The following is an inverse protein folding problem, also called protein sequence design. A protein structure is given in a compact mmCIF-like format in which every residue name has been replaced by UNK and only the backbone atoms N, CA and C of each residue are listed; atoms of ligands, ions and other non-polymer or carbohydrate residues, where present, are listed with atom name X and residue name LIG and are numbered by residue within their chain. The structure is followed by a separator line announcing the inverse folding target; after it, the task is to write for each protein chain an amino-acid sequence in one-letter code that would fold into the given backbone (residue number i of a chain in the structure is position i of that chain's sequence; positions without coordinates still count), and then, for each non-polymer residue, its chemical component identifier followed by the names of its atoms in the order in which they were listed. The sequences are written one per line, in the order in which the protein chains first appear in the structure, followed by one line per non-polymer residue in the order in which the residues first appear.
data_IF_736448473677
#
_entry.id   IF_736448473677
#
_cell.length_a   1.000
_cell.length_b   1.000
_cell.length_c   1.000
_cell.angle_alpha   90.00
_cell.angle_beta   90.00
_cell.angle_gamma   90.00
#
_symmetry.space_group_name_H-M   'P 1'
#
loop_
_entity.id
_entity.type
_entity.pdbx_description
1 polymer ?
#
# COMPACT_ATOMS: atom_id res chain seq x y z
N UNK A 1 12.06 7.73 -6.41
CA UNK A 1 12.16 6.41 -7.48
C UNK A 1 11.51 5.49 -6.66
N UNK A 2 12.00 5.16 -5.52
CA UNK A 2 10.91 3.76 -4.63
C UNK A 2 9.60 4.15 -4.60
N UNK A 3 9.61 5.71 -3.99
CA UNK A 3 8.56 6.29 -3.46
C UNK A 3 7.10 6.51 -3.82
N UNK A 4 7.68 6.79 -5.67
CA UNK A 4 6.55 7.28 -6.78
C UNK A 4 6.40 5.98 -7.68
N UNK A 5 6.92 4.94 -7.51
CA UNK A 5 6.92 3.56 -7.98
C UNK A 5 5.56 2.98 -6.92
N UNK A 6 5.94 2.94 -5.54
CA UNK A 6 5.30 2.33 -4.85
C UNK A 6 3.74 3.04 -4.61
N UNK A 7 3.70 4.26 -4.66
CA UNK A 7 2.06 5.09 -5.75
C UNK A 7 2.11 4.90 -6.65
N UNK A 8 2.33 4.80 -7.65
CA UNK A 8 1.64 4.35 -8.70
C UNK A 8 1.28 2.87 -8.65
N UNK A 9 1.74 1.86 -7.95
CA UNK A 9 1.29 0.50 -8.03
C UNK A 9 0.68 0.19 -6.99
N UNK A 10 0.14 1.07 -5.63
CA UNK A 10 -0.67 1.59 -5.27
C UNK A 10 -2.51 2.28 -5.53
N UNK A 11 -1.68 2.85 -6.67
CA UNK A 11 -2.98 3.80 -7.35
C UNK A 11 -3.61 2.92 -8.88
N UNK A 12 -2.81 1.93 -9.02
CA UNK A 12 -3.29 1.25 -10.45
C UNK A 12 -3.94 0.09 -9.60
N UNK A 13 -5.31 0.27 -10.37
CA UNK A 13 -6.62 -0.76 -10.20
C UNK A 13 -6.21 -1.80 -10.48
N UNK A 14 -6.47 -2.83 -9.33
CA UNK A 14 -5.97 -4.50 -9.13
C UNK A 14 -5.98 -5.32 -10.34
N UNK A 15 -7.15 -4.78 -11.35
CA UNK A 15 -7.08 -5.40 -12.61
C UNK A 15 -5.96 -4.82 -13.74
N UNK A 16 -5.34 -3.74 -13.23
CA UNK A 16 -4.64 -3.16 -14.93
C UNK A 16 -2.97 -2.93 -14.55
N UNK A 17 -2.57 -4.12 -12.97
CA UNK A 17 -1.02 -4.42 -13.28
C UNK A 17 -0.94 -5.61 -13.76
N UNK A 18 -0.13 -6.21 -14.60
CA UNK A 18 -0.42 -7.82 -14.71
C UNK A 18 0.53 -8.15 -13.54
N UNK A 19 -0.18 -9.77 -12.96
CA UNK A 19 0.94 -11.04 -11.72
C UNK A 19 2.76 -10.08 -12.70
N UNK A 20 3.02 -11.12 -13.77
CA UNK A 20 4.07 -10.29 -14.72
C UNK A 20 4.76 -9.60 -13.90
N UNK A 21 3.99 -7.74 -13.81
CA UNK A 21 4.66 -6.77 -13.98
C UNK A 21 5.36 -6.62 -12.45
N UNK A 22 4.30 -7.54 -11.78
CA UNK A 22 4.90 -7.39 -10.27
C UNK A 22 5.91 -7.92 -9.75
N UNK A 23 5.74 -9.30 -10.32
CA UNK A 23 6.73 -10.45 -9.88
C UNK A 23 8.28 -9.50 -10.48
N UNK A 24 7.98 -8.75 -11.55
CA UNK A 24 9.58 -8.15 -12.45
C UNK A 24 9.88 -7.41 -11.38
N UNK A 25 9.20 -6.27 -10.67
CA UNK A 25 9.48 -5.19 -9.32
C UNK A 25 9.61 -5.82 -8.16
N UNK A 26 9.06 -6.67 -7.82
CA UNK A 26 9.35 -7.16 -6.54
C UNK A 26 10.71 -8.41 -6.65
N UNK A 27 10.95 -8.84 -7.78
CA UNK A 27 12.25 -9.29 -7.98
C UNK A 27 13.47 -8.02 -7.98
N UNK A 28 13.05 -7.24 -9.14
CA UNK A 28 14.49 -5.88 -8.59
C UNK A 28 14.70 -4.86 -7.44
N UNK A 29 13.07 -5.24 -6.78
CA UNK A 29 13.47 -4.13 -5.44
C UNK A 29 14.47 -5.57 -4.44
N UNK A 30 14.56 -6.76 -4.92
CA UNK A 30 15.19 -7.97 -4.05
C UNK A 30 16.69 -7.80 -4.20
N UNK A 31 16.85 -7.54 -5.72
CA UNK A 31 18.01 -8.16 -6.00
C UNK A 31 18.77 -6.72 -5.78
N UNK A 32 18.31 -5.55 -6.34
CA UNK A 32 19.37 -4.35 -5.47
C UNK A 32 19.29 -4.56 -3.85
N UNK A 33 18.56 -5.40 -3.44
CA UNK A 33 18.84 -5.08 -1.96
C UNK A 33 19.96 -6.07 -1.92
N UNK A 34 20.28 -7.48 -2.66
CA UNK A 34 21.12 -8.72 -2.47
C UNK A 34 22.84 -8.14 -2.20
N UNK A 35 23.25 -6.67 -3.15
CA UNK A 35 24.81 -6.45 -3.43
C UNK A 35 24.87 -5.71 -2.33
N UNK A 36 23.97 -4.52 -1.28
CA UNK A 36 24.51 -3.53 -0.72
C UNK A 36 23.67 -3.34 0.74
N UNK A 37 22.56 -3.65 0.27
CA UNK A 37 21.69 -3.23 1.29
C UNK A 37 20.66 -1.63 1.11
N UNK A 38 21.21 -1.13 -0.46
CA UNK A 38 20.28 -0.07 -0.69
C UNK A 38 19.31 0.64 0.26
N UNK A 39 18.23 -0.85 -0.27
CA UNK A 39 16.79 -0.35 0.21
C UNK A 39 16.05 -0.99 1.16
N UNK A 40 17.28 -1.39 2.19
CA UNK A 40 16.85 -1.65 2.97
C UNK A 40 16.44 -0.54 4.18
N UNK A 41 16.71 1.09 3.89
CA UNK A 41 16.06 1.98 4.76
C UNK A 41 15.50 2.83 4.40
N UNK A 42 15.14 2.88 2.78
CA UNK A 42 14.27 3.41 1.80
C UNK A 42 13.24 2.49 1.91
N UNK A 43 12.85 1.69 2.27
CA UNK A 43 11.71 0.12 2.60
C UNK A 43 11.74 0.54 3.85
N UNK A 44 12.55 0.24 5.03
CA UNK A 44 11.77 0.75 5.91
C UNK A 44 11.18 1.89 6.21
N UNK A 45 11.40 2.99 5.68
CA UNK A 45 10.86 4.29 5.45
C UNK A 45 9.53 4.38 5.20
N UNK A 46 9.10 3.70 3.81
CA UNK A 46 8.44 3.75 3.44
C UNK A 46 6.97 3.12 4.03
N UNK A 47 7.12 2.40 5.13
CA UNK A 47 6.08 2.02 5.97
C UNK A 47 5.30 2.95 6.52
N UNK A 48 6.22 4.19 6.61
CA UNK A 48 5.64 5.49 7.48
C UNK A 48 4.46 5.99 6.73
N UNK A 49 3.91 5.53 5.99
CA UNK A 49 3.15 5.78 4.62
C UNK A 49 1.97 5.06 4.35
N UNK A 50 0.65 5.14 4.58
CA UNK A 50 -0.35 4.78 4.55
C UNK A 50 -0.57 4.31 2.82
N UNK A 51 -0.68 5.10 1.81
CA UNK A 51 -0.36 5.35 0.69
C UNK A 51 0.53 4.22 0.01
N UNK A 52 1.78 3.33 0.44
CA UNK A 52 1.86 2.46 -0.02
C UNK A 52 1.80 0.75 0.70
N UNK A 53 0.48 0.68 1.50
CA UNK A 53 0.57 -0.43 1.93
C UNK A 53 -0.14 -1.21 0.81
N UNK A 54 -1.08 -0.87 0.05
CA UNK A 54 -2.01 -1.60 -1.29
C UNK A 54 -0.22 -2.06 -2.16
N UNK A 55 0.60 -1.58 -2.26
CA UNK A 55 1.45 -1.98 -3.26
C UNK A 55 2.41 -3.47 -2.68
N UNK A 56 2.32 -2.99 -1.36
CA UNK A 56 3.01 -4.12 -0.40
C UNK A 56 2.19 -5.72 -0.83
N UNK A 57 1.11 -5.37 -0.80
CA UNK A 57 0.25 -6.71 -1.58
C UNK A 57 0.22 -7.14 -2.29
N UNK A 58 0.66 -6.62 -3.44
CA UNK A 58 1.22 -6.44 -4.66
C UNK A 58 2.64 -7.51 -4.67
N UNK A 59 3.42 -7.21 -3.44
CA UNK A 59 5.19 -7.56 -3.71
C UNK A 59 5.42 -8.68 -2.70
N UNK A 60 5.09 -9.89 -2.78
CA UNK A 60 4.92 -10.84 -1.62
C UNK A 60 6.59 -10.98 -1.03
N UNK A 61 7.97 -11.21 -1.70
CA UNK A 61 8.85 -10.97 -1.86
C UNK A 61 9.42 -10.09 -0.56
N UNK A 62 9.30 -8.51 -1.66
CA UNK A 62 9.36 -7.74 -0.70
C UNK A 62 8.36 -7.29 0.59
N UNK A 63 7.79 -7.78 0.73
CA UNK A 63 7.33 -7.88 1.84
C UNK A 63 7.72 -8.88 2.97
N UNK A 64 7.97 -9.48 2.65
CA UNK A 64 8.71 -10.90 3.41
C UNK A 64 10.40 -10.02 3.70
N UNK A 65 10.74 -9.10 2.85
CA UNK A 65 12.28 -8.87 3.18
C UNK A 65 12.33 -7.50 4.18
N UNK A 66 10.84 -7.13 4.29
CA UNK A 66 10.39 -6.03 4.92
C UNK A 66 10.12 -6.92 6.51
N UNK A 67 9.92 -7.61 6.67
CA UNK A 67 9.06 -8.53 7.73
C UNK A 67 10.89 -8.70 8.60
N UNK A 68 11.88 -9.49 7.38
CA UNK A 68 13.32 -9.56 8.38
C UNK A 68 14.04 -8.52 9.07
N UNK A 69 14.15 -7.65 7.87
CA UNK A 69 14.49 -6.03 8.38
C UNK A 69 13.70 -5.78 9.72
N UNK A 70 12.19 -5.47 9.98
CA UNK A 70 11.71 -5.87 11.31
C UNK A 70 12.19 -6.19 12.22
N UNK A 71 12.27 -7.39 12.32
CA UNK A 71 12.77 -8.51 12.66
C UNK A 71 13.79 -8.41 13.68
N UNK A 72 14.64 -7.72 13.23
CA UNK A 72 16.20 -7.47 13.21
C UNK A 72 16.63 -5.56 13.47
N UNK A 73 15.09 -5.08 13.70
CA UNK A 73 15.09 -3.64 13.59
C UNK A 73 15.34 -3.44 15.60
N UNK A 74 16.12 -2.41 16.10
CA UNK A 74 15.86 -1.84 17.32
C UNK A 74 14.34 -1.17 17.76
N UNK A 75 14.31 -1.12 19.39
CA UNK A 75 13.14 -0.78 19.37
C UNK A 75 12.82 0.97 19.36
N UNK A 76 14.09 1.53 19.41
CA UNK A 76 14.25 2.93 18.95
C UNK A 76 13.69 3.74 17.73
N UNK A 77 14.04 2.45 16.57
CA UNK A 77 13.62 2.58 15.32
C UNK A 77 12.15 2.04 14.70
N UNK A 78 11.74 1.08 15.69
CA UNK A 78 10.79 0.63 14.99
C UNK A 78 9.42 1.85 15.94
N UNK A 79 9.93 2.10 17.07
CA UNK A 79 9.16 3.85 17.26
C UNK A 79 8.74 4.81 16.54
N UNK A 80 10.48 4.89 15.82
CA UNK A 80 10.39 6.17 14.91
C UNK A 80 9.34 5.45 13.95
N UNK A 81 9.18 4.63 13.24
CA UNK A 81 8.93 4.13 12.10
C UNK A 81 7.08 4.22 12.26
N UNK A 82 6.58 3.46 13.36
CA UNK A 82 5.14 3.12 13.90
C UNK A 82 4.41 4.77 14.51
N UNK A 83 5.56 5.03 15.30
CA UNK A 83 4.73 6.12 16.69
C UNK A 83 5.50 7.80 16.24
N UNK A 84 6.77 7.70 15.84
CA UNK A 84 7.16 8.82 15.63
C UNK A 84 6.62 10.03 15.35
N UNK A 85 6.95 11.45 15.20
CA UNK A 85 6.11 12.45 14.84
C UNK A 85 6.09 12.34 13.08
N UNK A 86 6.88 11.59 12.01
CA UNK A 86 6.54 11.44 11.05
C UNK A 86 6.52 10.31 10.74
N UNK A 87 5.91 9.13 11.77
CA UNK A 87 5.76 7.58 11.69
C UNK A 87 4.14 7.57 10.93
N UNK A 88 3.72 6.26 11.12
CA UNK A 88 2.92 5.68 10.50
C UNK A 88 1.61 5.73 11.19
N UNK A 89 1.68 6.20 12.62
CA UNK A 89 0.27 6.26 13.30
C UNK A 89 0.17 8.06 13.29
N UNK A 90 1.19 9.09 13.00
CA UNK A 90 0.75 10.41 12.54
C UNK A 90 0.05 10.60 10.95
N UNK A 91 0.57 9.62 10.15
CA UNK A 91 -0.02 8.95 8.67
C UNK A 91 -1.11 8.85 8.69
N UNK A 92 -1.37 7.73 9.63
CA UNK A 92 -2.94 7.18 9.83
C UNK A 92 -3.68 8.65 10.32
N UNK A 93 -3.51 9.33 11.60
CA UNK A 93 -4.09 10.28 11.91
C UNK A 93 -4.93 11.14 11.25
N UNK A 94 -3.92 12.25 10.59
CA UNK A 94 -4.06 12.57 9.08
C UNK A 94 -4.66 12.11 8.14
N UNK A 95 -5.05 11.47 7.84
CA UNK A 95 -6.00 10.67 6.97
C UNK A 95 -7.35 10.56 6.82
N UNK A 96 -7.56 11.43 5.79
CA UNK A 96 -9.14 11.62 5.69
C UNK A 96 -10.11 10.23 4.71
N UNK A 97 -8.81 9.67 3.89
CA UNK A 97 -9.63 8.68 3.04
C UNK A 97 -9.79 7.08 3.42
N UNK A 98 -11.25 6.07 3.98
CA UNK A 98 -10.76 5.10 4.20
C UNK A 98 -10.10 4.41 3.57
N UNK A 99 -10.07 4.66 2.19
CA UNK A 99 -10.10 3.47 0.79
C UNK A 99 -8.60 3.29 0.71
N UNK A 100 -7.54 4.62 1.30
CA UNK A 100 -6.26 4.25 1.70
C UNK A 100 -5.98 3.48 3.31
N UNK A 101 -6.95 3.65 4.34
CA UNK A 101 -6.54 3.49 5.10
C UNK A 101 -6.73 1.40 5.42
N UNK A 102 -7.81 1.25 4.56
CA UNK A 102 -7.99 -0.48 4.64
C UNK A 102 -6.62 -1.27 4.37
N UNK A 103 -5.94 -1.01 3.26
CA UNK A 103 -4.92 -1.58 3.36
C UNK A 103 -3.66 -1.71 4.33
N UNK A 104 -4.27 -1.00 5.80
CA UNK A 104 -2.49 -0.72 7.11
C UNK A 104 -2.85 -2.28 7.66
N UNK A 105 -4.14 -1.95 8.09
CA UNK A 105 -4.60 -3.80 9.08
C UNK A 105 -3.70 -5.26 8.14
N UNK A 106 -4.62 -5.24 7.46
CA UNK A 106 -3.31 -7.04 6.37
C UNK A 106 -2.08 -6.88 6.43
N UNK A 107 -1.27 -5.59 6.12
CA UNK A 107 -0.44 -5.63 6.07
C UNK A 107 0.10 -5.85 7.26
N UNK A 108 -0.36 -4.63 8.20
CA UNK A 108 0.96 -4.43 9.48
C UNK A 108 1.10 -5.95 9.80
N UNK A 109 -0.28 -6.85 9.92
CA UNK A 109 -0.88 -8.63 10.57
C UNK A 109 0.12 -9.26 9.73
N UNK A 110 -0.01 -9.04 8.59
CA UNK A 110 1.46 -10.28 7.58
C UNK A 110 2.85 -9.64 8.20
N UNK A 111 3.04 -8.77 8.26
CA UNK A 111 4.28 -7.99 8.82
C UNK A 111 4.63 -8.88 10.17
N UNK A 112 3.67 -8.83 11.06
CA UNK A 112 3.76 -8.74 12.39
C UNK A 112 3.56 -10.29 12.90
N UNK A 113 3.31 -11.36 11.62
CA UNK A 113 3.19 -12.75 11.87
C UNK A 113 1.63 -13.28 12.55
N UNK A 114 0.80 -12.60 13.05
CA UNK A 114 -0.46 -12.36 13.50
C UNK A 114 -1.32 -13.45 13.03
N UNK A 115 -1.86 -14.38 14.03
CA UNK A 115 -2.45 -15.63 13.31
C UNK A 115 -2.03 -16.61 12.52
N UNK A 116 -2.45 -16.76 11.02
CA UNK A 116 -2.47 -18.00 10.37
C UNK A 116 -0.74 -17.63 9.74
N UNK A 117 -0.16 -16.23 9.55
CA UNK A 117 0.40 -16.06 8.94
C UNK A 117 2.32 -16.45 9.97
N UNK A 118 1.76 -16.98 11.34
CA UNK A 118 3.18 -17.52 12.44
C UNK A 118 3.60 -18.45 11.95
N UNK A 119 3.05 -19.05 11.16
CA UNK A 119 3.93 -20.59 10.17
C UNK A 119 4.63 -19.70 9.48
N UNK A 120 4.30 -19.13 8.43
CA UNK A 120 4.94 -18.35 7.17
C UNK A 120 6.27 -17.90 7.56
N UNK A 121 6.38 -17.32 9.13
CA UNK A 121 7.64 -16.73 9.11
C UNK A 121 8.50 -17.36 9.26
N UNK A 122 9.01 -18.56 9.22
CA UNK A 122 10.17 -18.52 8.53
C UNK A 122 11.40 -18.62 10.07
N UNK A 123 11.38 -18.44 11.10
CA UNK A 123 11.94 -18.18 12.09
C UNK A 123 12.33 -16.68 12.29
N UNK A 124 11.99 -15.92 11.49
CA UNK A 124 12.26 -14.61 11.92
C UNK A 124 10.64 -13.93 12.56
N UNK A 125 11.22 -14.02 13.87
CA UNK A 125 9.57 -13.02 14.52
C UNK A 125 10.59 -11.74 15.13
N UNK A 126 9.14 -10.64 14.81
CA UNK A 126 9.87 -9.54 16.03
C UNK A 126 9.81 -9.62 16.99
N UNK A 127 10.23 -9.10 17.76
CA UNK A 127 10.47 -9.14 19.34
C UNK A 127 8.60 -8.47 19.73
N UNK A 128 8.60 -8.81 21.18
CA UNK A 128 7.51 -8.68 21.84
C UNK A 128 6.85 -6.97 21.94
N UNK A 129 8.01 -6.27 22.44
CA UNK A 129 8.22 -4.66 22.34
C UNK A 129 7.83 -3.91 21.06
N UNK A 130 8.52 -4.74 19.79
CA UNK A 130 7.95 -4.17 18.46
C UNK A 130 6.52 -4.26 17.83
N UNK A 131 6.16 -6.23 18.09
CA UNK A 131 4.98 -6.31 18.08
C UNK A 131 3.74 -5.28 18.98
N UNK A 132 3.85 -4.75 19.97
CA UNK A 132 3.25 -3.71 20.59
C UNK A 132 2.96 -2.89 20.09
N UNK A 133 3.94 -2.04 19.42
CA UNK A 133 3.86 -0.87 18.41
C UNK A 133 3.45 -1.31 17.15
N UNK A 134 2.95 -2.16 16.13
CA UNK A 134 2.43 -2.74 15.25
C UNK A 134 1.13 -3.10 15.56
N UNK A 135 0.57 -3.31 17.06
CA UNK A 135 -0.55 -3.61 17.31
C UNK A 135 -0.99 -1.96 17.85
N UNK A 136 -0.43 -1.60 18.85
CA UNK A 136 -0.76 -0.22 18.73
C UNK A 136 -1.68 0.98 17.32
N UNK A 137 -0.82 1.01 16.49
CA UNK A 137 -0.89 1.45 14.95
C UNK A 137 -2.28 0.55 14.00
N UNK A 138 -2.31 -0.69 14.43
CA UNK A 138 -3.65 -1.34 14.03
C UNK A 138 -4.68 -0.82 14.68
N UNK A 139 -4.94 -0.76 15.88
CA UNK A 139 -5.74 -0.29 17.00
C UNK A 139 -6.72 1.05 16.41
N UNK A 140 -5.50 2.01 16.27
CA UNK A 140 -5.69 3.47 15.83
C UNK A 140 -5.95 3.48 14.27
N UNK A 141 -5.68 2.56 13.55
CA UNK A 141 -6.34 2.62 12.51
C UNK A 141 -7.57 2.11 12.21
N UNK A 142 -8.14 1.02 12.94
CA UNK A 142 -9.49 0.60 13.21
C UNK A 142 -10.39 1.89 13.80
N UNK A 143 -9.90 2.27 15.01
CA UNK A 143 -10.32 3.52 15.55
C UNK A 143 -10.84 4.65 14.65
N UNK A 144 -9.50 5.07 13.67
CA UNK A 144 -9.52 6.00 12.67
C UNK A 144 -10.62 5.92 11.58
N UNK A 145 -10.89 4.32 11.25
CA UNK A 145 -11.83 3.71 10.05
C UNK A 145 -13.27 4.10 10.93
N UNK A 146 -13.40 4.01 11.49
CA UNK A 146 -14.68 4.06 12.34
C UNK A 146 -15.17 5.55 12.17
N UNK A 147 -13.99 6.25 12.37
CA UNK A 147 -14.61 8.06 12.93
C UNK A 147 -14.62 8.16 11.83
N UNK A 148 -13.94 8.19 10.47
CA UNK A 148 -14.35 8.54 8.99
C UNK A 148 -15.98 8.02 8.64
N UNK A 149 -16.13 6.45 9.03
CA UNK A 149 -17.20 6.05 8.50
C UNK A 149 -18.68 6.52 9.44
N UNK A 150 -18.49 6.98 10.76
CA UNK A 150 -19.24 8.16 11.18
C UNK A 150 -19.90 9.23 10.92
N UNK A 151 -18.52 10.34 10.65
CA UNK A 151 -18.35 11.26 9.89
C UNK A 151 -19.18 11.11 8.38
N UNK A 152 -19.29 10.41 7.51
CA UNK A 152 -19.57 10.11 6.50
C UNK A 152 -20.96 9.85 6.60
N UNK A 153 -21.55 9.20 7.60
CA UNK A 153 -22.80 8.64 7.70
C UNK A 153 -23.68 10.16 8.02
N UNK A 154 -22.90 10.97 8.73
CA UNK A 154 -23.24 12.28 9.67
C UNK A 154 -23.94 13.25 8.36
N UNK A 155 -22.75 13.29 7.43
CA UNK A 155 -22.92 13.94 6.33
C UNK A 155 -24.21 13.64 4.98
N UNK A 156 -23.78 12.47 5.19
CA UNK A 156 -24.85 12.14 4.28
C UNK A 156 -25.69 12.24 4.49
N UNK A 157 -26.82 12.19 5.70
CA UNK A 157 -28.19 12.48 6.25
C UNK A 157 -28.04 14.06 6.93
N UNK A 158 -27.74 14.78 7.10
CA UNK A 158 -28.18 16.20 6.63
C UNK A 158 -28.38 16.24 5.00
N UNK A 159 -27.94 15.97 3.85
CA UNK A 159 -28.19 16.36 2.99
C UNK A 159 -29.36 15.68 1.69
N UNK A 160 -30.35 15.16 2.94
CA UNK A 160 -31.77 14.24 2.29
C UNK A 160 -32.70 15.20 2.40
N UNK A 161 -32.95 16.66 2.34
CA UNK A 161 -33.87 16.83 2.38
C UNK A 161 -33.84 18.18 0.71
N UNK A 162 -34.63 17.33 -0.43
CA UNK A 162 -34.43 18.17 -1.52
C UNK A 162 -34.63 17.77 -2.58
N UNK A 163 -36.51 17.62 -3.49
CA UNK A 163 -37.12 16.56 -4.11
C UNK A 163 -35.52 16.30 -5.27
N UNK A 164 -36.06 15.42 -6.23
CA UNK A 164 -36.28 14.97 -7.31
C UNK A 164 -36.97 13.92 -7.74
N UNK A 165 -38.60 13.98 -8.45
CA UNK A 165 -39.18 13.06 -9.59
C UNK A 165 -38.19 13.60 -10.81
N UNK A 166 -37.46 12.63 -11.14
CA UNK A 166 -37.21 12.23 -12.40
C UNK A 166 -37.44 10.87 -12.85
N UNK A 167 -38.17 10.60 -13.67
CA UNK A 167 -38.48 9.50 -14.25
C UNK A 167 -37.87 9.65 -15.84
N UNK A 168 -37.01 8.75 -16.16
CA UNK A 168 -37.11 8.42 -17.39
C UNK A 168 -35.47 7.63 -17.70
N UNK A 169 -35.27 6.62 -18.29
CA UNK A 169 -34.27 5.77 -19.34
C UNK A 169 -35.28 4.63 -20.37
N UNK A 170 -34.44 4.38 -21.77
CA UNK A 170 -33.28 4.62 -21.93
C UNK A 170 -32.96 5.43 -23.07
N UNK A 171 -31.41 5.15 -23.58
CA UNK A 171 -31.35 5.33 -25.38
C UNK A 171 -29.81 5.06 -25.37
N UNK A 172 -29.95 3.50 -26.26
CA UNK A 172 -28.94 3.35 -26.90
C UNK A 172 -28.36 4.09 -28.28
N UNK A 173 -26.82 4.54 -27.77
CA UNK A 173 -26.26 3.82 -28.88
C UNK A 173 -24.56 4.81 -28.54
N UNK A 174 -23.67 3.70 -28.31
CA UNK A 174 -21.85 4.47 -29.21
C UNK A 174 -21.56 2.90 -28.70
N UNK A 175 -21.62 1.86 -29.00
CA UNK A 175 -20.85 0.64 -29.04
C UNK A 175 -19.30 0.88 -30.58
N UNK A 176 -18.38 2.13 -29.63
CA UNK A 176 -16.98 1.52 -30.33
C UNK A 176 -16.51 0.92 -29.33
N UNK A 177 -15.74 -0.04 -30.37
CA UNK A 177 -14.92 -1.20 -29.44
C UNK A 177 -13.87 -0.27 -28.11
N UNK A 178 -14.76 -0.29 -27.07
CA UNK A 178 -13.87 -0.08 -25.68
C UNK A 178 -12.79 -1.08 -25.40
N UNK A 179 -12.74 -2.39 -25.95
CA UNK A 179 -11.70 -3.21 -25.60
C UNK A 179 -10.38 -2.88 -26.16
N UNK A 180 -10.13 -2.78 -26.93
CA UNK A 180 -9.05 -2.19 -28.08
C UNK A 180 -8.33 -0.92 -27.21
N UNK A 181 -9.24 0.13 -26.50
CA UNK A 181 -8.53 1.48 -26.09
C UNK A 181 -8.18 0.84 -25.22
N UNK A 182 -9.18 0.26 -23.99
CA UNK A 182 -8.73 -0.24 -22.68
C UNK A 182 -7.52 -0.70 -22.71
N UNK A 183 -7.67 -1.96 -23.79
CA UNK A 183 -6.02 -3.06 -24.05
C UNK A 183 -5.17 -2.04 -24.07
N UNK A 184 -4.90 -0.92 -24.94
CA UNK A 184 -3.78 -0.30 -25.41
C UNK A 184 -3.22 0.76 -24.15
N UNK A 185 -4.27 1.38 -23.33
CA UNK A 185 -4.48 2.09 -22.57
C UNK A 185 -3.71 1.81 -21.29
N UNK A 186 -4.31 -0.33 -21.22
CA UNK A 186 -3.33 -0.92 -20.10
C UNK A 186 -1.88 -0.85 -20.45
N UNK A 187 -1.64 -1.07 -21.77
CA UNK A 187 -0.10 -1.77 -22.02
C UNK A 187 0.38 -0.34 -22.44
N UNK A 188 0.06 1.31 -22.42
CA UNK A 188 0.62 1.89 -22.42
C UNK A 188 1.33 2.46 -21.01
N UNK A 189 0.02 2.07 -20.13
CA UNK A 189 0.72 2.19 -18.37
C UNK A 189 1.56 1.02 -17.92
N UNK A 190 1.65 -0.42 -18.53
CA UNK A 190 2.26 -1.07 -17.85
C UNK A 190 3.84 -1.27 -18.83
N UNK A 191 3.85 0.04 -20.09
CA UNK A 191 5.39 0.77 -20.66
C UNK A 191 5.34 1.57 -19.71
N UNK A 192 5.02 2.33 -19.17
CA UNK A 192 5.32 3.78 -18.81
C UNK A 192 5.86 3.04 -16.93
N UNK A 193 5.05 2.07 -16.37
CA UNK A 193 5.47 1.86 -15.36
C UNK A 193 7.08 1.28 -15.30
N UNK A 194 7.19 0.59 -16.59
CA UNK A 194 8.31 -0.36 -16.61
C UNK A 194 9.97 0.58 -16.78
N UNK A 195 9.51 1.52 -17.95
CA UNK A 195 10.84 3.00 -17.97
C UNK A 195 10.85 3.50 -16.67
N UNK A 196 9.72 3.49 -16.19
CA UNK A 196 10.03 4.68 -14.72
C UNK A 196 10.51 3.39 -13.94
N UNK A 197 10.34 2.00 -13.52
CA UNK A 197 11.05 1.13 -12.74
C UNK A 197 12.60 1.08 -13.33
N UNK A 198 12.88 0.79 -14.78
CA UNK A 198 14.03 1.05 -15.22
C UNK A 198 14.79 2.59 -15.16
N UNK A 199 14.45 3.04 -15.42
CA UNK A 199 14.49 4.78 -15.00
C UNK A 199 14.92 4.58 -13.65
N UNK A 200 14.30 4.41 -12.77
CA UNK A 200 14.64 4.91 -10.91
C UNK A 200 15.68 2.97 -10.67
N UNK A 201 15.81 2.79 -11.31
CA UNK A 201 17.13 1.27 -11.12
C UNK A 201 17.94 1.90 -11.47
N UNK A 202 18.09 2.57 -13.08
CA UNK A 202 19.22 2.84 -13.20
C UNK A 202 20.51 4.38 -12.48
N UNK A 203 19.07 5.01 -12.70
CA UNK A 203 19.78 6.48 -11.62
C UNK A 203 20.23 6.64 -10.74
N UNK A 204 20.54 5.10 -9.81
CA UNK A 204 20.91 4.65 -8.42
C UNK A 204 22.17 3.91 -8.74
N UNK A 205 22.73 3.29 -10.00
CA UNK A 205 23.85 2.84 -10.16
C UNK A 205 25.02 4.10 -10.36
N UNK A 206 24.89 5.47 -10.62
CA UNK A 206 25.82 6.14 -10.67
C UNK A 206 25.52 6.83 -9.25
#
# INVERSE_FOLDING_TARGET
ALDAALLRISNTPKEDLPESVRCRFDAALIDLNGEGGALKRPLLNSLKRNGHYRAFLGLPRTLEQLRRYLAKVSLKKATDIFEGKGGLAADVRSCTRPDALQWVEPVLRQLSGEGRFKRDLGGFEMSSSVKGKVRAVINLTKKRMKELEISNRKNNKGGRGGNSRTTAAPGVDMERDVRLVDQERRVAQSVGVEQMIEKALSARKK
#
